data_IF_907277296214
#
_entry.id   IF_907277296214
#
_cell.length_a   1.000
_cell.length_b   1.000
_cell.length_c   1.000
_cell.angle_alpha   90.00
_cell.angle_beta   90.00
_cell.angle_gamma   90.00
#
_symmetry.space_group_name_H-M   'P 1'
#
loop_
_entity.id
_entity.type
_entity.pdbx_description
1 polymer ?
#
# COMPACT_ATOMS: atom_id res chain seq x y z
N UNK A 1 -6.81 -6.27 -4.50
CA UNK A 1 -6.57 -4.75 -4.40
C UNK A 1 -7.31 -3.90 -3.62
N UNK A 2 -6.95 -3.40 -2.33
CA UNK A 2 -7.76 -3.10 -1.46
C UNK A 2 -7.10 -1.76 -0.48
N UNK A 3 -7.35 -1.20 0.22
CA UNK A 3 -7.03 -0.12 1.50
C UNK A 3 -6.40 -1.16 2.50
N UNK A 4 -6.88 -1.93 2.97
CA UNK A 4 -6.57 -2.43 4.46
C UNK A 4 -6.12 -4.00 4.36
N UNK A 5 -6.64 -4.60 3.12
CA UNK A 5 -5.72 -5.96 2.99
C UNK A 5 -7.62 -6.80 2.99
N UNK A 6 -7.28 -8.05 2.71
CA UNK A 6 -8.67 -9.05 2.73
C UNK A 6 -9.14 -9.45 3.87
N UNK A 7 -8.52 -9.66 4.75
CA UNK A 7 -8.14 -9.59 6.57
C UNK A 7 -7.88 -8.93 7.51
N UNK A 8 -8.68 -8.92 8.46
CA UNK A 8 -8.20 -8.09 9.74
C UNK A 8 -9.40 -7.71 10.51
N UNK A 9 -9.59 -6.64 11.24
CA UNK A 9 -10.43 -6.14 12.26
C UNK A 9 -11.02 -4.99 11.40
N UNK A 10 -10.17 -4.25 10.19
CA UNK A 10 -10.21 -2.99 9.60
C UNK A 10 -10.96 -3.07 7.96
N UNK A 11 -10.56 -4.33 7.82
CA UNK A 11 -11.12 -5.23 6.39
C UNK A 11 -12.30 -4.52 5.62
N UNK A 12 -12.93 -4.27 5.99
CA UNK A 12 -14.49 -3.84 5.52
C UNK A 12 -14.72 -2.76 6.03
N UNK A 13 -13.58 -1.48 6.18
CA UNK A 13 -14.52 0.00 6.85
C UNK A 13 -13.67 0.46 5.81
N UNK A 14 -14.33 1.28 5.23
CA UNK A 14 -14.54 2.46 4.21
C UNK A 14 -13.41 3.17 4.25
N UNK A 15 -12.52 3.59 3.33
CA UNK A 15 -11.17 4.46 3.21
C UNK A 15 -10.77 5.21 2.09
N UNK A 16 -10.21 5.85 1.89
CA UNK A 16 -9.26 6.15 1.05
C UNK A 16 -7.88 6.52 1.60
N UNK A 17 -6.66 6.98 0.28
CA UNK A 17 -5.87 6.86 0.72
C UNK A 17 -5.50 7.72 1.83
N UNK A 18 -5.18 8.56 1.93
CA UNK A 18 -5.60 9.41 3.53
C UNK A 18 -5.33 8.94 4.75
N UNK A 19 -6.69 7.77 4.76
CA UNK A 19 -6.32 7.13 5.78
C UNK A 19 -5.57 5.83 5.92
N UNK A 20 -4.99 5.18 4.70
CA UNK A 20 -4.10 3.94 4.65
C UNK A 20 -2.67 4.61 4.95
N UNK A 21 -1.79 5.76 4.30
CA UNK A 21 -1.20 6.20 4.65
C UNK A 21 -0.95 7.15 6.01
N UNK A 22 -1.89 7.46 6.64
CA UNK A 22 -1.91 7.73 7.96
C UNK A 22 -1.75 6.83 9.05
N UNK A 23 -2.36 5.63 8.80
CA UNK A 23 -1.27 4.15 9.41
C UNK A 23 -0.39 3.80 9.49
N UNK A 24 0.30 3.80 8.27
CA UNK A 24 1.72 3.40 7.72
C UNK A 24 2.76 4.49 8.12
N UNK A 25 2.02 5.90 8.80
CA UNK A 25 3.18 6.80 9.69
C UNK A 25 3.68 7.83 8.26
N UNK A 26 3.08 7.47 6.75
CA UNK A 26 3.90 7.88 5.93
C UNK A 26 3.09 9.69 6.00
N UNK A 27 1.85 9.38 6.33
CA UNK A 27 1.14 11.20 6.29
C UNK A 27 1.73 11.68 7.06
N UNK A 28 2.20 11.10 8.40
CA UNK A 28 2.66 12.21 9.62
C UNK A 28 4.46 12.91 9.64
N UNK A 29 4.79 11.89 8.32
CA UNK A 29 6.16 12.18 8.14
C UNK A 29 6.38 13.40 6.76
N UNK A 30 5.24 14.21 6.17
CA UNK A 30 4.92 14.52 5.17
C UNK A 30 4.42 16.04 5.56
N UNK A 31 4.81 16.89 5.62
CA UNK A 31 4.41 18.77 6.14
C UNK A 31 5.47 19.30 6.59
N UNK A 32 5.29 20.37 6.88
CA UNK A 32 6.14 21.25 8.15
C UNK A 32 6.34 20.72 9.44
N UNK A 33 7.73 21.18 9.50
CA UNK A 33 8.17 20.03 10.99
C UNK A 33 7.01 21.31 12.17
N UNK A 34 6.42 20.53 13.03
CA UNK A 34 5.53 20.87 14.20
C UNK A 34 4.16 21.65 13.82
N UNK A 35 4.31 21.30 11.95
CA UNK A 35 2.90 21.68 11.89
C UNK A 35 1.87 20.06 11.80
N UNK A 36 0.68 20.29 11.29
CA UNK A 36 -0.03 19.35 10.99
C UNK A 36 0.06 18.59 9.50
N UNK A 37 -0.11 17.48 9.30
CA UNK A 37 0.52 16.78 8.12
C UNK A 37 -0.26 17.27 7.01
N UNK A 38 0.72 17.04 5.85
CA UNK A 38 -0.16 17.39 4.36
C UNK A 38 -0.22 16.36 3.46
N UNK A 39 -1.51 16.13 3.38
CA UNK A 39 -1.91 14.71 2.31
C UNK A 39 -0.89 14.71 0.65
N UNK A 40 0.10 13.77 0.58
CA UNK A 40 0.66 14.35 -0.90
C UNK A 40 0.13 13.87 -2.13
N UNK A 41 -1.64 14.29 -2.15
CA UNK A 41 -2.46 14.00 -3.02
C UNK A 41 -2.83 12.06 -3.05
N UNK A 42 -3.43 11.71 -3.70
CA UNK A 42 -3.33 9.98 -3.70
C UNK A 42 -2.34 9.33 -3.93
N UNK A 43 -1.00 9.99 -3.87
CA UNK A 43 0.23 9.50 -5.02
C UNK A 43 1.20 8.41 -4.27
N UNK A 44 0.79 7.93 -2.74
CA UNK A 44 1.50 7.38 -1.93
C UNK A 44 0.54 5.82 -1.41
N UNK A 45 -0.36 6.30 -0.98
CA UNK A 45 -1.33 5.21 -1.31
C UNK A 45 -1.59 4.45 -2.39
N UNK A 46 -2.24 5.48 -3.27
CA UNK A 46 -2.95 4.21 -4.41
C UNK A 46 -2.48 4.43 -5.89
N UNK A 47 -1.42 4.86 -5.58
CA UNK A 47 -0.12 4.80 -7.00
C UNK A 47 0.47 4.11 -6.23
N UNK A 48 2.25 4.68 -5.49
CA UNK A 48 2.85 4.34 -4.89
C UNK A 48 3.36 3.35 -4.22
N UNK A 49 2.03 2.96 -3.46
CA UNK A 49 2.02 2.02 -2.10
C UNK A 49 0.90 0.88 -2.75
N UNK A 50 -0.45 1.08 -3.25
CA UNK A 50 -1.33 0.05 -4.16
C UNK A 50 -0.63 -0.20 -5.16
N UNK A 51 -0.85 0.51 -6.30
CA UNK A 51 -0.82 0.74 -7.90
C UNK A 51 0.57 -0.33 -7.87
N UNK A 52 1.40 0.28 -7.70
CA UNK A 52 2.91 -0.30 -8.03
C UNK A 52 2.90 -1.68 -7.38
N UNK A 53 2.36 -1.79 -6.09
CA UNK A 53 2.76 -2.92 -5.87
C UNK A 53 1.83 -4.28 -6.18
N UNK A 54 0.69 -3.75 -6.90
CA UNK A 54 -0.49 -4.56 -7.04
C UNK A 54 0.57 -5.00 -8.55
N UNK A 55 0.79 -4.14 -9.27
CA UNK A 55 1.70 -4.20 -10.61
C UNK A 55 2.73 -5.18 -10.70
N UNK A 56 3.62 -5.25 -9.11
CA UNK A 56 4.92 -6.11 -9.33
C UNK A 56 4.25 -7.31 -8.83
N UNK A 57 3.31 -7.36 -7.72
CA UNK A 57 2.45 -8.99 -7.63
C UNK A 57 2.32 -9.59 -8.59
N UNK A 58 1.08 -9.08 -9.50
CA UNK A 58 1.00 -9.37 -10.83
C UNK A 58 2.08 -10.08 -11.58
N UNK A 59 3.23 -9.03 -12.16
CA UNK A 59 4.00 -9.60 -12.71
C UNK A 59 5.07 -10.36 -12.05
N UNK A 60 5.38 -10.85 -10.89
CA UNK A 60 5.43 -12.07 -10.11
C UNK A 60 4.65 -13.33 -9.95
N UNK A 61 3.60 -13.23 -10.00
CA UNK A 61 3.02 -13.94 -10.17
C UNK A 61 2.48 -14.76 -11.73
N UNK A 62 2.98 -13.51 -12.58
CA UNK A 62 2.72 -14.62 -13.91
C UNK A 62 4.06 -15.21 -14.42
N UNK A 63 5.35 -14.65 -13.59
CA UNK A 63 6.43 -15.47 -13.51
C UNK A 63 6.64 -16.95 -13.23
N UNK A 64 5.72 -16.91 -12.00
CA UNK A 64 5.52 -17.83 -11.32
C UNK A 64 5.03 -19.06 -12.23
N UNK A 65 3.74 -18.33 -12.82
CA UNK A 65 2.92 -19.76 -13.38
C UNK A 65 3.21 -20.05 -14.79
N UNK A 66 4.27 -19.59 -15.69
CA UNK A 66 5.48 -19.94 -16.58
C UNK A 66 5.89 -21.21 -16.16
N UNK A 67 6.13 -20.98 -14.88
CA UNK A 67 6.66 -22.45 -14.32
C UNK A 67 6.43 -23.32 -13.54
N UNK A 68 5.60 -23.51 -12.79
CA UNK A 68 4.22 -24.17 -12.11
C UNK A 68 2.72 -24.30 -12.97
N UNK A 69 2.59 -23.76 -14.32
CA UNK A 69 1.45 -23.99 -14.50
C UNK A 69 -0.22 -23.49 -13.66
N UNK A 70 0.25 -22.71 -12.71
CA UNK A 70 -0.34 -22.64 -11.62
C UNK A 70 -0.93 -21.07 -11.49
N UNK A 71 -2.25 -20.21 -11.69
CA UNK A 71 -2.17 -18.90 -10.72
C UNK A 71 -2.02 -18.87 -9.29
N UNK A 72 -2.28 -17.78 -8.89
CA UNK A 72 -2.58 -17.11 -7.79
C UNK A 72 -3.42 -16.18 -7.30
N UNK A 73 -4.04 -15.99 -6.51
CA UNK A 73 -4.52 -14.80 -5.74
C UNK A 73 -3.48 -13.45 -5.15
N UNK A 74 -3.28 -12.62 -5.98
CA UNK A 74 -2.18 -11.06 -5.13
C UNK A 74 -3.43 -10.06 -4.70
N UNK A 75 -2.96 -10.46 -3.47
CA UNK A 75 -3.44 -9.83 -2.14
C UNK A 75 -2.52 -8.44 -2.17
N UNK A 76 -3.29 -6.87 -2.43
CA UNK A 76 -2.16 -6.13 -2.47
C UNK A 76 -3.00 -5.12 -1.56
N UNK A 77 -2.82 -4.72 -0.26
CA UNK A 77 -3.00 -3.49 0.52
C UNK A 77 -2.27 -1.98 0.29
N UNK A 78 -2.99 -0.90 0.10
CA UNK A 78 -2.58 0.09 -0.03
C UNK A 78 -1.55 0.49 1.56
N UNK A 79 -2.16 0.23 2.62
CA UNK A 79 -1.73 0.26 3.68
C UNK A 79 -0.19 -0.38 4.03
N UNK A 80 -0.57 -1.65 3.59
CA UNK A 80 1.61 -2.74 3.38
C UNK A 80 1.92 -2.19 2.54
N UNK A 81 1.72 -1.37 1.59
CA UNK A 81 2.59 -0.89 0.27
C UNK A 81 3.03 0.19 0.60
N UNK A 82 2.47 1.20 1.50
CA UNK A 82 2.69 2.76 2.10
C UNK A 82 3.76 1.91 3.04
N UNK A 83 3.45 1.23 3.79
CA UNK A 83 4.55 0.65 4.87
C UNK A 83 5.47 0.20 4.19
N UNK A 84 5.69 -0.41 3.54
CA UNK A 84 6.98 -0.79 2.68
C UNK A 84 7.69 -0.08 1.77
N UNK A 85 7.36 1.31 1.49
CA UNK A 85 7.62 2.40 0.83
C UNK A 85 8.27 3.54 1.79
N UNK A 86 7.90 3.18 3.18
CA UNK A 86 8.09 3.98 4.49
C UNK A 86 9.61 3.17 4.85
N UNK A 87 9.74 2.14 4.79
CA UNK A 87 10.86 0.68 5.20
C UNK A 87 12.34 1.48 5.44
N UNK A 88 12.82 2.75 4.38
CA UNK A 88 13.64 3.22 4.65
C UNK A 88 13.65 4.09 5.72
N UNK A 89 13.02 4.91 5.65
CA UNK A 89 12.78 5.85 6.93
C UNK A 89 12.42 5.46 8.19
N UNK A 90 11.94 3.95 8.42
CA UNK A 90 11.73 3.64 9.44
C UNK A 90 12.88 3.00 10.33
N UNK A 91 13.94 2.01 9.02
CA UNK A 91 14.94 1.41 9.61
C UNK A 91 14.64 -0.48 9.05
#
# INVERSE_FOLDING_TARGET
>A
MTGWGQDGPIANIAGHDINYIALSGALDAIGPKGGKPTPPLNLVGDFGGGGMLLFGGVLCGIIEAMKSGKGQVIDAAMVDGSLALMAGIYG
#
